data_IF_371994195853
#
_entry.id   IF_371994195853
#
_cell.length_a   1.000
_cell.length_b   1.000
_cell.length_c   1.000
_cell.angle_alpha   90.00
_cell.angle_beta   90.00
_cell.angle_gamma   90.00
#
_symmetry.space_group_name_H-M   'P 1'
#
loop_
_entity.id
_entity.type
_entity.pdbx_description
1 polymer ?
#
# COMPACT_ATOMS: atom_id res chain seq x y z
N UNK A 1 -7.63 -6.42 22.19
CA UNK A 1 -5.84 -6.69 21.55
C UNK A 1 -6.82 -5.87 20.04
N UNK A 2 -6.65 -4.82 19.42
CA UNK A 2 -6.31 -4.44 18.11
C UNK A 2 -6.82 -5.50 17.05
N UNK A 3 -7.82 -5.78 16.42
CA UNK A 3 -7.18 -6.58 15.17
C UNK A 3 -6.30 -6.17 14.25
N UNK A 4 -5.85 -6.42 13.68
CA UNK A 4 -4.49 -6.35 13.03
C UNK A 4 -5.13 -6.24 11.18
N UNK A 5 -5.25 -5.90 10.63
CA UNK A 5 -5.60 -5.82 8.87
C UNK A 5 -4.71 -5.40 8.27
N UNK A 6 -3.87 -6.49 7.48
CA UNK A 6 -2.81 -6.14 6.28
C UNK A 6 -3.78 -6.11 5.19
N UNK A 7 -3.87 -5.01 4.36
CA UNK A 7 -4.36 -4.35 3.04
C UNK A 7 -3.04 -4.89 2.05
N UNK A 8 -3.65 -5.81 1.22
CA UNK A 8 -2.60 -6.49 -0.18
C UNK A 8 -3.37 -5.14 -1.50
N UNK A 9 -2.68 -4.85 -1.78
CA UNK A 9 -3.24 -4.14 -3.19
C UNK A 9 -2.26 -4.29 -4.64
N UNK A 10 -3.18 -4.93 -5.66
CA UNK A 10 -2.05 -5.16 -6.63
C UNK A 10 -2.57 -4.91 -7.98
N UNK A 11 -1.65 -4.33 -8.56
CA UNK A 11 -2.01 -4.21 -9.84
C UNK A 11 -2.44 -2.60 -9.76
N UNK A 12 -2.52 -2.13 -11.11
CA UNK A 12 -2.92 -0.74 -11.09
C UNK A 12 -3.79 -0.26 -10.62
N UNK A 13 -5.43 -0.98 -11.04
CA UNK A 13 -6.41 -1.19 -10.30
C UNK A 13 -6.42 -0.64 -8.56
N UNK A 14 -5.68 -2.19 -8.14
CA UNK A 14 -5.52 -2.50 -6.74
C UNK A 14 -4.89 -1.19 -6.35
N UNK A 15 -4.18 -0.64 -6.63
CA UNK A 15 -2.94 0.61 -6.38
C UNK A 15 -3.97 2.04 -6.39
N UNK A 16 -4.65 1.72 -7.25
CA UNK A 16 -5.70 3.17 -7.03
C UNK A 16 -6.65 3.47 -6.40
N UNK A 17 -7.54 2.18 -6.63
CA UNK A 17 -8.12 2.26 -5.47
C UNK A 17 -7.91 1.81 -4.08
N UNK A 18 -6.40 1.46 -3.54
CA UNK A 18 -5.83 1.39 -2.55
C UNK A 18 -5.12 2.87 -1.94
N UNK A 19 -4.90 3.73 -3.29
CA UNK A 19 -4.42 5.01 -2.57
C UNK A 19 -6.16 6.04 -2.05
N UNK A 20 -7.46 5.91 -2.75
CA UNK A 20 -8.18 6.48 -2.36
C UNK A 20 -8.91 5.91 -1.03
N UNK A 21 -8.69 4.39 -0.57
CA UNK A 21 -8.92 4.06 0.48
C UNK A 21 -7.87 4.68 1.69
N UNK A 22 -6.57 4.80 2.06
CA UNK A 22 -6.02 5.43 2.13
C UNK A 22 -6.09 7.04 2.98
N UNK A 23 -6.33 7.74 1.33
CA UNK A 23 -6.75 9.17 1.77
C UNK A 23 -8.00 9.52 2.96
N UNK A 24 -8.92 8.51 2.05
CA UNK A 24 -10.13 8.41 2.82
C UNK A 24 -9.95 8.43 4.45
N UNK A 25 -9.27 6.95 4.65
CA UNK A 25 -8.82 6.91 6.21
C UNK A 25 -8.31 7.87 6.77
N UNK A 26 -7.19 8.44 6.40
CA UNK A 26 -6.27 9.43 6.79
C UNK A 26 -7.56 10.68 7.15
N UNK A 27 -8.15 11.38 6.28
CA UNK A 27 -9.00 12.68 6.57
C UNK A 27 -9.95 11.47 7.30
N UNK A 28 -10.85 10.68 7.20
CA UNK A 28 -11.63 10.88 8.48
C UNK A 28 -10.89 10.99 9.79
N UNK A 29 -10.25 9.98 10.51
CA UNK A 29 -9.00 10.26 11.68
C UNK A 29 -8.72 11.69 11.88
N UNK A 30 -8.67 12.41 11.18
CA UNK A 30 -7.77 13.90 10.97
C UNK A 30 -9.05 14.81 11.60
N UNK A 31 -10.55 14.49 10.55
CA UNK A 31 -11.62 15.16 10.92
C UNK A 31 -12.29 15.22 11.83
N UNK A 32 -12.08 13.90 12.97
CA UNK A 32 -12.29 13.92 13.90
C UNK A 32 -11.54 14.61 15.68
N UNK A 33 -10.29 14.62 15.16
CA UNK A 33 -8.97 15.61 15.99
C UNK A 33 -8.73 13.89 17.01
N UNK A 34 -8.99 13.06 16.61
CA UNK A 34 -8.68 11.89 17.35
C UNK A 34 -6.88 11.20 17.60
N UNK A 35 -6.25 11.25 18.89
CA UNK A 35 -5.20 10.48 18.40
C UNK A 35 -5.33 9.07 18.15
N UNK A 36 -4.16 8.60 17.65
CA UNK A 36 -3.61 7.08 17.67
C UNK A 36 -4.48 6.34 18.65
N UNK A 37 -5.35 5.48 18.16
CA UNK A 37 -6.70 4.61 19.22
C UNK A 37 -6.22 3.01 18.77
N UNK A 38 -7.26 2.38 19.59
CA UNK A 38 -7.23 0.93 18.84
C UNK A 38 -7.61 0.61 17.06
N UNK A 39 -8.80 1.62 16.87
CA UNK A 39 -9.88 1.54 16.09
C UNK A 39 -8.72 1.88 14.39
N UNK A 40 -7.99 3.05 14.96
CA UNK A 40 -6.67 3.19 14.14
C UNK A 40 -5.73 2.18 14.05
N UNK A 41 -5.18 1.39 14.93
CA UNK A 41 -4.18 0.40 15.26
C UNK A 41 -4.56 -0.41 14.37
N UNK A 42 -5.82 -1.18 14.03
CA UNK A 42 -6.28 -1.90 12.92
C UNK A 42 -5.58 -1.55 11.02
N UNK A 43 -5.35 -0.56 11.14
CA UNK A 43 -4.96 -0.30 9.69
C UNK A 43 -3.75 0.34 9.64
N UNK A 44 -3.48 1.11 10.79
CA UNK A 44 -2.00 1.77 10.74
C UNK A 44 -1.09 1.08 12.16
N UNK A 45 0.33 1.32 11.43
CA UNK A 45 1.37 1.30 12.75
C UNK A 45 1.86 2.41 12.81
N UNK A 46 1.73 2.80 14.06
CA UNK A 46 2.45 4.47 14.52
C UNK A 46 4.13 3.67 15.32
N UNK A 47 4.54 4.67 14.86
CA UNK A 47 6.45 4.50 15.28
C UNK A 47 6.57 5.27 16.02
N UNK A 48 6.57 5.53 17.40
CA UNK A 48 6.24 6.43 18.61
C UNK A 48 7.96 6.73 18.97
N UNK A 49 9.10 6.16 18.24
CA UNK A 49 10.09 6.80 18.65
C UNK A 49 10.54 7.64 17.36
N UNK A 50 9.90 7.37 16.12
CA UNK A 50 10.19 7.99 15.10
C UNK A 50 8.77 9.17 14.59
N UNK A 51 7.88 9.35 15.14
CA UNK A 51 6.52 9.96 15.83
C UNK A 51 5.99 9.82 13.98
N UNK A 52 5.69 8.49 13.36
CA UNK A 52 5.88 8.38 11.76
C UNK A 52 4.01 6.96 11.78
N UNK A 53 3.62 7.62 11.35
CA UNK A 53 2.14 7.09 11.06
C UNK A 53 2.51 5.88 9.25
N UNK A 54 2.48 4.39 9.51
CA UNK A 54 2.69 3.57 8.63
C UNK A 54 1.35 2.93 8.18
N UNK A 55 0.94 2.63 6.90
CA UNK A 55 -0.22 1.78 6.68
C UNK A 55 0.22 0.38 6.56
N UNK A 56 -0.36 -0.22 6.88
CA UNK A 56 -0.94 -1.88 6.68
C UNK A 56 -1.12 -2.40 5.82
N UNK A 57 -0.10 -2.09 4.73
CA UNK A 57 -0.47 -2.93 3.41
C UNK A 57 0.83 -3.03 2.66
N UNK A 58 0.40 -3.79 1.16
CA UNK A 58 1.89 -4.36 0.58
C UNK A 58 1.30 -4.09 -0.90
N UNK A 59 1.70 -3.30 -1.18
CA UNK A 59 1.99 -2.64 -2.84
C UNK A 59 2.84 -3.44 -3.63
N UNK A 60 1.82 -4.14 -4.87
CA UNK A 60 2.32 -5.52 -5.73
C UNK A 60 2.30 -4.46 -7.14
N UNK A 61 3.18 -3.98 -8.18
CA UNK A 61 2.61 -3.92 -9.37
C UNK A 61 4.19 -4.23 -9.90
N UNK A 62 3.87 -4.58 -11.40
CA UNK A 62 4.78 -4.60 -12.45
C UNK A 62 5.03 -3.41 -13.52
N UNK A 63 4.56 -2.37 -13.11
CA UNK A 63 4.29 -0.86 -13.30
C UNK A 63 4.40 0.03 -12.38
N UNK A 64 5.83 0.87 -12.65
CA UNK A 64 5.99 2.36 -11.81
C UNK A 64 4.86 3.22 -11.50
N UNK A 65 3.89 3.22 -12.99
CA UNK A 65 2.81 4.49 -13.40
C UNK A 65 2.27 5.15 -11.66
N UNK A 66 1.40 3.90 -11.27
CA UNK A 66 0.87 4.13 -10.02
C UNK A 66 1.28 4.49 -9.15
N UNK A 67 2.22 3.59 -8.82
CA UNK A 67 2.66 3.61 -7.47
C UNK A 67 3.76 4.87 -7.34
N UNK A 68 4.21 5.41 -7.98
CA UNK A 68 5.05 6.48 -8.06
C UNK A 68 4.61 7.77 -7.91
N UNK A 69 3.36 8.06 -8.48
CA UNK A 69 2.21 8.66 -8.46
C UNK A 69 1.42 8.86 -6.88
N UNK A 70 1.31 7.74 -6.21
CA UNK A 70 1.43 7.35 -4.91
C UNK A 70 1.76 8.10 -4.21
N UNK A 71 3.37 7.74 -4.08
CA UNK A 71 4.42 8.15 -3.31
C UNK A 71 4.64 9.72 -3.19
N UNK A 72 4.24 10.02 -4.28
CA UNK A 72 4.28 11.52 -4.22
C UNK A 72 3.17 12.13 -4.03
N UNK A 73 2.53 11.73 -3.36
CA UNK A 73 0.82 12.10 -2.99
C UNK A 73 1.28 12.08 -1.51
N UNK A 74 0.43 13.27 -0.73
CA UNK A 74 -0.38 13.53 0.55
C UNK A 74 0.01 11.65 1.24
N UNK A 75 -0.48 11.21 0.83
CA UNK A 75 -0.37 9.67 1.42
C UNK A 75 0.86 8.61 1.41
N UNK A 76 1.63 9.26 0.25
CA UNK A 76 3.16 8.86 0.17
C UNK A 76 3.92 8.45 1.51
N UNK A 77 3.94 9.18 2.33
CA UNK A 77 4.37 9.35 3.81
C UNK A 77 4.15 7.63 4.60
N UNK A 78 2.79 7.60 3.95
CA UNK A 78 2.10 6.00 5.02
C UNK A 78 3.41 4.72 3.82
N UNK A 79 3.79 4.51 3.27
CA UNK A 79 4.47 3.60 3.01
C UNK A 79 6.25 3.48 2.90
N UNK A 80 6.87 2.71 3.56
CA UNK A 80 8.07 2.34 3.08
C UNK A 80 8.54 1.50 1.71
N UNK A 81 9.87 1.94 1.66
CA UNK A 81 10.01 0.73 0.38
C UNK A 81 10.05 -0.96 0.87
N UNK A 82 10.11 -1.31 1.79
CA UNK A 82 9.79 -2.58 2.45
C UNK A 82 8.72 -3.13 1.90
N UNK A 83 7.52 -2.36 1.42
CA UNK A 83 6.39 -2.31 1.45
C UNK A 83 6.27 -2.27 -0.33
N UNK A 84 6.48 -2.10 -0.64
CA UNK A 84 6.65 -1.92 -2.11
C UNK A 84 7.05 -3.36 -2.75
N UNK A 85 6.82 -4.12 -3.86
CA UNK A 85 7.14 -4.93 -5.08
C UNK A 85 7.09 -4.51 -6.16
N UNK A 86 7.64 -4.01 -6.98
CA UNK A 86 7.74 -3.28 -8.06
C UNK A 86 8.72 -3.53 -8.96
N UNK A 87 8.63 -4.22 -10.66
CA UNK A 87 9.46 -4.34 -11.49
C UNK A 87 9.24 -3.18 -12.42
N UNK A 88 10.15 -2.84 -13.42
CA UNK A 88 9.75 -1.99 -14.74
C UNK A 88 8.76 -2.13 -15.53
N UNK A 89 8.38 -3.29 -15.96
CA UNK A 89 7.85 -3.94 -17.13
C UNK A 89 6.27 -4.64 -16.38
N UNK A 90 5.58 -3.89 -17.48
CA UNK A 90 4.53 -4.34 -17.34
C UNK A 90 4.00 -5.93 -17.96
N UNK A 91 2.99 -6.34 -17.27
CA UNK A 91 2.43 -7.45 -18.21
C UNK A 91 1.44 -7.45 -19.56
N UNK A 92 1.25 -6.25 -19.70
CA UNK A 92 0.54 -5.99 -21.13
C UNK A 92 -1.04 -6.35 -21.00
N UNK A 93 -1.54 -6.23 -19.64
CA UNK A 93 -2.93 -7.20 -19.79
C UNK A 93 -3.40 -8.11 -20.00
N UNK A 94 -2.11 -8.68 -20.07
CA UNK A 94 -1.94 -10.78 -20.29
C UNK A 94 -1.49 -11.06 -19.39
N UNK A 95 -3.05 -12.33 -18.92
CA UNK A 95 -2.80 -12.90 -18.48
C UNK A 95 -1.43 -14.20 -18.13
N UNK A 96 -1.22 -14.49 -18.92
CA UNK A 96 -0.22 -16.05 -19.03
C UNK A 96 1.20 -15.26 -19.00
N UNK A 97 1.56 -13.78 -19.58
CA UNK A 97 2.51 -13.00 -19.43
C UNK A 97 2.34 -12.83 -17.89
N UNK A 98 1.75 -12.47 -16.96
CA UNK A 98 1.99 -12.32 -15.73
C UNK A 98 1.99 -13.43 -15.12
N UNK A 99 1.28 -14.61 -15.35
CA UNK A 99 1.61 -15.78 -14.52
C UNK A 99 2.79 -16.59 -14.64
N UNK A 100 3.10 -16.48 -16.05
CA UNK A 100 4.51 -17.10 -16.32
C UNK A 100 5.88 -16.19 -16.21
N UNK A 101 5.41 -15.15 -16.62
CA UNK A 101 7.07 -14.40 -16.17
C UNK A 101 7.30 -13.05 -15.09
N UNK A 102 6.18 -12.95 -14.76
CA UNK A 102 6.29 -12.32 -13.44
C UNK A 102 5.76 -12.94 -12.04
N UNK A 103 5.01 -13.72 -12.15
CA UNK A 103 4.15 -14.34 -11.09
C UNK A 103 5.60 -15.30 -10.53
N UNK A 104 6.06 -15.52 -10.82
CA UNK A 104 6.90 -17.05 -10.90
C UNK A 104 7.92 -16.17 -9.94
N UNK A 105 8.53 -15.29 -10.66
CA UNK A 105 9.80 -14.43 -10.57
C UNK A 105 9.07 -13.61 -9.16
N UNK A 106 8.19 -13.26 -8.55
CA UNK A 106 7.58 -12.56 -7.59
C UNK A 106 7.29 -13.28 -6.27
N UNK A 107 6.60 -14.79 -6.31
CA UNK A 107 6.26 -15.71 -5.56
C UNK A 107 7.22 -15.30 -4.30
N UNK A 108 8.45 -15.54 -4.58
CA UNK A 108 9.68 -15.75 -3.74
C UNK A 108 10.12 -14.32 -2.69
N UNK A 109 9.26 -13.41 -3.75
CA UNK A 109 9.85 -11.84 -2.43
C UNK A 109 8.53 -11.33 -2.21
N UNK A 110 7.45 -12.07 -2.02
CA UNK A 110 6.11 -11.74 -1.06
C UNK A 110 6.41 -12.43 -0.47
#
# INVERSE_FOLDING_TARGET
MPREIITIQVGQCGNQIGWRFWDLALREHASRGILFDDAMSSFFLFDEKHQILKARALLIDTEQGVINQLLKSEVGELFDNTQLLNEVSGAGNNWAQGFYDYGTNYCEKI
#
